data_IF_500253342293
#
_entry.id   IF_500253342293
#
_cell.length_a   1.000
_cell.length_b   1.000
_cell.length_c   1.000
_cell.angle_alpha   90.00
_cell.angle_beta   90.00
_cell.angle_gamma   90.00
#
_symmetry.space_group_name_H-M   'P 1'
#
loop_
_entity.id
_entity.type
_entity.pdbx_description
1 polymer ?
#
# COMPACT_ATOMS: atom_id res chain seq x y z
N UNK A 1 4.36 19.33 11.94
CA UNK A 1 3.90 20.56 11.95
C UNK A 1 4.29 21.70 10.49
N UNK A 2 5.72 21.97 10.36
CA UNK A 2 5.84 23.14 9.21
C UNK A 2 5.15 22.36 7.79
N UNK A 3 4.58 21.15 7.28
CA UNK A 3 4.31 20.68 5.98
C UNK A 3 2.93 21.38 5.89
N UNK A 4 1.83 21.21 7.38
CA UNK A 4 0.74 21.90 7.97
C UNK A 4 0.64 23.10 8.24
N UNK A 5 1.64 23.81 8.70
CA UNK A 5 1.69 25.41 8.84
C UNK A 5 1.67 25.79 7.36
N UNK A 6 2.18 25.22 6.23
CA UNK A 6 2.58 25.61 4.88
C UNK A 6 1.18 25.40 4.12
N UNK A 7 0.78 23.98 4.37
CA UNK A 7 -0.58 23.60 3.27
C UNK A 7 -1.81 23.23 3.92
N UNK A 8 -1.63 23.33 5.06
CA UNK A 8 -3.28 23.37 5.79
C UNK A 8 -3.45 22.34 5.96
N UNK A 9 -4.76 21.70 5.78
CA UNK A 9 -5.40 20.30 5.74
C UNK A 9 -4.80 19.62 4.35
N UNK A 10 -3.57 19.08 4.63
CA UNK A 10 -3.23 18.55 3.25
C UNK A 10 -3.02 16.86 4.51
N UNK A 11 -3.28 15.91 3.75
CA UNK A 11 -3.21 14.26 4.29
C UNK A 11 -1.98 14.19 4.00
N UNK A 12 -0.91 13.78 5.45
CA UNK A 12 0.20 12.98 5.70
C UNK A 12 0.06 11.84 5.85
N UNK A 13 1.02 10.79 4.80
CA UNK A 13 1.37 9.82 5.35
C UNK A 13 2.76 9.67 4.81
N UNK A 14 2.94 8.08 5.80
CA UNK A 14 4.12 8.30 6.58
C UNK A 14 4.77 6.66 6.59
N UNK A 15 5.57 6.55 5.95
CA UNK A 15 6.16 5.14 5.42
C UNK A 15 7.53 4.96 6.60
N UNK A 16 7.49 4.33 7.59
CA UNK A 16 8.19 4.45 8.97
C UNK A 16 9.50 3.08 8.50
N UNK A 17 9.27 1.95 7.72
CA UNK A 17 10.09 1.63 6.87
C UNK A 17 11.15 1.06 8.17
N UNK A 18 9.99 -0.22 9.01
CA UNK A 18 9.89 -0.43 10.71
C UNK A 18 11.50 0.09 11.14
N UNK A 19 11.50 1.23 11.25
CA UNK A 19 12.32 2.43 11.72
C UNK A 19 11.98 2.21 13.39
N UNK A 20 10.60 2.35 13.90
CA UNK A 20 10.48 2.50 15.31
C UNK A 20 10.62 0.78 16.46
N UNK A 21 10.75 1.66 17.38
CA UNK A 21 10.44 0.70 18.19
C UNK A 21 8.75 1.09 18.92
N UNK A 22 8.28 -0.32 19.17
CA UNK A 22 6.74 0.23 19.76
C UNK A 22 6.94 1.71 20.63
N UNK A 23 7.45 1.89 21.41
CA UNK A 23 7.59 3.31 22.87
C UNK A 23 7.52 3.99 21.99
N UNK A 24 8.72 4.24 20.82
CA UNK A 24 8.60 5.38 19.69
C UNK A 24 7.56 5.39 18.71
N UNK A 25 6.81 4.54 17.64
CA UNK A 25 5.45 4.56 17.62
C UNK A 25 4.46 5.21 18.34
N UNK A 26 4.30 5.12 19.99
CA UNK A 26 3.88 5.76 20.71
C UNK A 26 3.72 6.93 20.66
N UNK A 27 4.95 7.08 21.02
CA UNK A 27 5.32 8.76 21.23
C UNK A 27 4.44 9.78 20.17
N UNK A 28 5.29 9.03 18.68
CA UNK A 28 4.68 9.69 17.18
C UNK A 28 3.52 10.18 17.34
N UNK A 29 2.52 8.81 17.46
CA UNK A 29 1.50 8.60 17.35
C UNK A 29 1.01 10.11 17.74
N UNK A 30 1.18 10.24 19.34
CA UNK A 30 0.87 11.53 20.55
C UNK A 30 1.43 12.27 20.45
N UNK A 31 2.74 12.67 19.68
CA UNK A 31 2.54 13.77 18.53
C UNK A 31 2.14 14.34 17.28
N UNK A 32 1.45 14.04 17.03
CA UNK A 32 1.17 13.44 15.16
C UNK A 32 -0.52 13.96 15.03
N UNK A 33 -1.03 12.81 16.52
CA UNK A 33 -2.34 12.59 15.99
C UNK A 33 -2.97 14.14 15.68
N UNK A 34 -3.05 14.80 15.74
CA UNK A 34 -3.77 16.16 15.22
C UNK A 34 -3.36 16.95 14.25
N UNK A 35 -2.47 16.65 12.99
CA UNK A 35 -1.71 16.68 12.04
C UNK A 35 -2.03 16.63 11.04
N UNK A 36 -3.47 15.88 10.65
CA UNK A 36 -3.98 15.07 9.74
C UNK A 36 -3.02 13.86 9.08
N UNK A 37 -2.56 13.27 9.91
CA UNK A 37 -1.94 11.98 9.54
C UNK A 37 -2.91 10.88 9.15
N UNK A 38 -2.74 10.18 7.46
CA UNK A 38 -3.54 9.60 7.42
C UNK A 38 -3.31 8.22 7.42
N UNK A 39 -2.00 7.83 7.36
CA UNK A 39 -0.94 6.47 7.55
C UNK A 39 -0.04 6.38 8.15
N UNK A 40 0.41 5.65 8.78
CA UNK A 40 1.59 4.88 8.73
C UNK A 40 2.33 3.56 8.80
N UNK A 41 3.11 3.64 7.57
CA UNK A 41 3.29 2.10 7.20
C UNK A 41 4.66 1.80 7.61
N UNK A 42 4.57 0.09 8.11
CA UNK A 42 5.74 -0.62 8.58
C UNK A 42 5.87 0.20 9.32
N UNK A 43 5.65 0.04 11.08
CA UNK A 43 6.38 1.12 11.71
C UNK A 43 7.50 0.07 12.58
N UNK A 44 6.66 -0.87 12.62
CA UNK A 44 7.60 -1.87 13.25
C UNK A 44 8.52 -2.99 12.65
N UNK A 45 9.69 -3.74 13.03
CA UNK A 45 10.62 -4.61 12.36
C UNK A 45 9.55 -5.86 12.22
N UNK A 46 9.78 -6.47 11.27
CA UNK A 46 8.72 -7.98 10.91
C UNK A 46 8.85 -9.44 11.60
N UNK A 47 7.98 -9.19 12.67
CA UNK A 47 8.33 -9.86 13.46
C UNK A 47 7.60 -9.52 14.61
N UNK A 48 7.52 -8.57 14.76
CA UNK A 48 7.04 -7.69 16.14
C UNK A 48 5.41 -7.11 15.57
N UNK A 49 4.90 -7.69 15.00
CA UNK A 49 3.67 -7.07 14.83
C UNK A 49 2.55 -7.60 16.00
N UNK A 50 2.91 -8.18 16.67
CA UNK A 50 2.08 -8.28 18.08
C UNK A 50 2.05 -7.79 18.83
N UNK A 51 3.08 -6.69 18.94
CA UNK A 51 3.64 -5.82 19.68
C UNK A 51 2.35 -4.63 19.75
N UNK A 52 1.71 -4.33 18.45
CA UNK A 52 1.10 -3.51 17.82
C UNK A 52 -0.30 -3.57 18.55
N UNK A 53 -0.74 -5.00 19.32
CA UNK A 53 -2.05 -5.31 19.78
C UNK A 53 -1.81 -4.10 21.26
N UNK A 54 -1.22 -3.61 21.71
CA UNK A 54 -0.52 -2.39 23.14
C UNK A 54 -1.53 -0.95 22.13
N UNK A 55 -1.41 -0.90 20.67
CA UNK A 55 -1.77 0.42 20.37
C UNK A 55 -3.30 0.86 20.24
N UNK A 56 -3.69 2.06 20.81
CA UNK A 56 -5.14 1.85 20.68
C UNK A 56 -5.80 1.73 19.21
N UNK A 57 -6.87 1.07 19.01
CA UNK A 57 -7.50 0.71 17.95
C UNK A 57 -8.02 1.22 16.74
N UNK A 58 -8.00 2.55 17.21
CA UNK A 58 -8.02 3.66 16.32
C UNK A 58 -7.07 3.85 15.77
N UNK A 59 -5.45 3.99 16.10
CA UNK A 59 -4.48 3.91 15.72
C UNK A 59 -4.19 3.29 14.96
N UNK A 60 -4.45 1.96 15.35
CA UNK A 60 -4.32 0.88 14.41
C UNK A 60 -5.18 0.75 13.09
N UNK A 61 -5.79 1.05 13.23
CA UNK A 61 -6.91 1.88 11.50
C UNK A 61 -5.92 1.86 10.32
N UNK A 62 -4.94 2.93 10.97
CA UNK A 62 -3.75 4.03 9.88
C UNK A 62 -2.66 3.32 9.87
N UNK A 63 -2.22 1.87 10.89
CA UNK A 63 -1.26 1.47 10.27
C UNK A 63 -1.67 0.07 9.49
N UNK A 64 -0.03 0.32 8.18
CA UNK A 64 -0.11 -0.50 7.08
C UNK A 64 0.43 -1.40 7.04
N UNK A 65 0.37 -2.66 6.73
CA UNK A 65 1.34 -3.72 6.67
C UNK A 65 1.88 -3.92 5.03
N UNK A 66 3.42 -3.70 5.26
CA UNK A 66 4.29 -3.66 4.05
C UNK A 66 4.93 -4.73 3.75
N UNK A 67 6.27 -4.90 4.67
CA UNK A 67 7.30 -5.76 4.40
C UNK A 67 7.03 -7.30 5.08
N UNK A 68 6.01 -6.56 6.54
CA UNK A 68 5.24 -8.14 6.93
C UNK A 68 3.75 -8.80 6.14
N UNK A 69 3.77 -7.92 4.86
CA UNK A 69 2.49 -8.56 4.33
C UNK A 69 3.36 -9.28 2.63
N UNK A 70 3.55 -10.44 2.99
CA UNK A 70 4.28 -10.90 1.61
C UNK A 70 3.49 -12.08 1.33
N UNK A 71 2.58 -12.67 1.83
CA UNK A 71 1.72 -13.87 0.92
C UNK A 71 0.30 -14.09 1.57
N UNK A 72 -0.46 -14.88 1.47
CA UNK A 72 -1.66 -15.49 1.69
C UNK A 72 -1.44 -15.77 3.38
N UNK A 73 -0.71 -16.38 3.50
CA UNK A 73 -0.76 -16.83 4.82
C UNK A 73 -0.47 -15.81 6.06
N UNK A 74 0.42 -14.56 5.29
CA UNK A 74 0.80 -13.33 6.22
C UNK A 74 -0.83 -12.46 6.30
N UNK A 75 -1.39 -12.52 5.42
CA UNK A 75 -2.73 -11.85 5.81
C UNK A 75 -3.45 -12.69 6.31
N UNK A 76 -3.75 -14.32 6.23
CA UNK A 76 -4.36 -14.77 7.02
C UNK A 76 -4.21 -14.40 8.92
N UNK A 77 -2.33 -14.70 9.13
CA UNK A 77 -1.74 -14.55 10.32
C UNK A 77 -2.76 -12.85 10.89
N UNK A 78 -2.71 -11.75 10.54
CA UNK A 78 -3.08 -10.85 10.79
C UNK A 78 -4.53 -10.32 10.57
N UNK A 79 -5.51 -10.95 10.58
CA UNK A 79 -6.59 -11.15 10.28
C UNK A 79 -7.88 -11.49 11.88
N UNK A 80 -6.86 -12.21 12.46
CA UNK A 80 -7.58 -12.11 14.06
C UNK A 80 -7.62 -11.52 14.93
N UNK A 81 -8.55 -10.55 15.99
CA UNK A 81 -8.04 -9.38 16.32
C UNK A 81 -7.32 -9.62 17.57
N UNK A 82 -6.64 -9.14 18.36
CA UNK A 82 -6.75 -8.06 18.07
C UNK A 82 -5.85 -7.77 16.28
N UNK A 83 -6.48 -7.29 15.65
CA UNK A 83 -5.59 -7.50 14.08
C UNK A 83 -4.50 -5.79 14.52
N UNK A 84 -3.22 -6.44 13.68
CA UNK A 84 -2.01 -5.53 14.42
C UNK A 84 -2.26 -3.90 13.14
N UNK A 85 -2.90 -4.40 11.92
CA UNK A 85 -2.60 -3.62 10.88
C UNK A 85 -4.73 -3.58 10.35
N UNK A 86 -4.92 -2.18 10.13
CA UNK A 86 -6.17 -1.69 9.47
C UNK A 86 -5.79 -1.53 7.88
N UNK A 87 -4.68 -1.68 7.49
CA UNK A 87 -4.72 -1.43 5.63
C UNK A 87 -3.23 -2.38 5.23
N UNK A 88 -3.32 -3.03 4.24
CA UNK A 88 -2.46 -4.08 3.74
C UNK A 88 -2.14 -3.45 2.49
N UNK A 89 -0.71 -3.25 2.26
CA UNK A 89 0.23 -2.77 1.05
C UNK A 89 0.60 -3.82 0.58
N UNK A 90 -0.34 -3.81 -0.53
CA UNK A 90 -0.34 -5.27 -1.75
C UNK A 90 0.72 -4.90 -2.97
N UNK A 91 2.02 -5.47 -3.08
CA UNK A 91 2.88 -4.70 -4.02
C UNK A 91 2.90 -6.56 -4.96
N UNK A 92 2.94 -5.95 -6.07
CA UNK A 92 2.79 -7.79 -7.37
C UNK A 92 4.39 -8.25 -7.28
N UNK A 93 5.20 -7.71 -7.03
CA UNK A 93 6.75 -8.31 -6.96
C UNK A 93 6.94 -9.13 -5.73
N UNK A 94 6.09 -8.05 -4.62
CA UNK A 94 6.65 -8.98 -3.19
C UNK A 94 5.74 -10.27 -2.96
N UNK A 95 4.30 -10.29 -3.38
CA UNK A 95 3.47 -10.86 -3.14
C UNK A 95 3.40 -12.46 -4.13
N UNK A 96 4.19 -12.51 -5.40
CA UNK A 96 4.13 -13.18 -6.37
C UNK A 96 3.61 -13.25 -7.92
N UNK A 97 2.56 -11.85 -7.64
CA UNK A 97 1.51 -11.68 -8.86
C UNK A 97 0.36 -11.34 -8.65
N UNK A 98 -0.89 -12.00 -9.52
CA UNK A 98 -2.28 -10.87 -9.69
C UNK A 98 -2.78 -11.89 -8.70
N UNK A 99 -2.94 -13.65 -8.89
CA UNK A 99 -3.52 -14.60 -8.29
C UNK A 99 -3.22 -14.42 -6.83
N UNK A 100 -1.87 -14.39 -6.57
CA UNK A 100 -1.60 -14.11 -4.77
C UNK A 100 -2.10 -12.83 -4.46
N UNK A 101 -1.88 -11.75 -5.00
CA UNK A 101 -2.64 -10.54 -4.75
C UNK A 101 -4.07 -10.16 -4.54
N UNK A 102 -4.79 -11.37 -5.13
CA UNK A 102 -6.39 -11.54 -5.36
C UNK A 102 -6.84 -12.25 -4.09
N UNK A 103 -5.46 -13.07 -3.64
CA UNK A 103 -6.13 -13.81 -2.14
C UNK A 103 -5.95 -13.33 -1.22
N UNK A 104 -4.89 -12.20 -1.08
CA UNK A 104 -4.56 -11.29 -0.31
C UNK A 104 -5.57 -10.06 0.08
N UNK A 105 -6.27 -9.87 -1.00
CA UNK A 105 -7.06 -8.89 -1.19
C UNK A 105 -8.43 -9.76 -0.26
N UNK A 106 -8.84 -10.85 -0.71
CA UNK A 106 -9.95 -11.78 -0.65
C UNK A 106 -9.91 -11.81 1.09
N UNK A 107 -8.42 -12.18 1.55
CA UNK A 107 -8.81 -12.07 2.87
C UNK A 107 -8.76 -11.08 3.34
N UNK A 108 -8.50 -9.47 3.12
CA UNK A 108 -8.64 -8.33 3.53
C UNK A 108 -9.33 -7.97 3.49
N UNK A 109 -10.62 -8.35 2.60
CA UNK A 109 -11.95 -7.78 2.49
C UNK A 109 -12.67 -8.62 3.53
N UNK A 110 -12.65 -10.05 4.21
CA UNK A 110 -13.26 -10.75 4.83
C UNK A 110 -13.01 -10.22 6.49
N UNK A 111 -11.87 -9.68 7.02
CA UNK A 111 -11.19 -9.33 7.75
C UNK A 111 -11.71 -7.83 8.32
N UNK A 112 -12.42 -7.35 7.06
CA UNK A 112 -12.39 -6.02 7.32
C UNK A 112 -11.52 -4.88 7.36
N UNK A 113 -10.14 -5.05 6.35
CA UNK A 113 -9.27 -4.49 6.16
C UNK A 113 -8.90 -3.72 4.39
N UNK A 114 -8.61 -2.83 5.00
CA UNK A 114 -8.47 -1.72 3.74
C UNK A 114 -7.51 -2.09 3.15
N UNK A 115 -7.37 -1.84 1.49
CA UNK A 115 -6.07 -1.86 0.71
C UNK A 115 -5.72 -1.04 0.19
N UNK A 116 -4.02 -0.71 0.49
CA UNK A 116 -3.19 -0.30 -0.44
C UNK A 116 -2.42 -0.43 -1.32
N UNK A 117 -2.62 -0.55 -2.40
CA UNK A 117 -1.85 -0.95 -3.72
C UNK A 117 -0.31 -0.03 -3.62
N UNK A 118 0.38 -0.62 -4.00
CA UNK A 118 2.04 -0.40 -4.01
C UNK A 118 2.74 -0.67 -4.96
N UNK A 119 3.89 0.23 -5.00
CA UNK A 119 5.07 -0.74 -5.89
C UNK A 119 6.64 -0.40 -5.70
N UNK A 120 7.24 -1.22 -6.67
CA UNK A 120 8.48 -0.96 -6.23
C UNK A 120 9.09 -0.14 -7.68
N UNK A 121 10.20 -0.02 -7.97
CA UNK A 121 10.64 0.47 -9.47
C UNK A 121 9.74 -0.50 -9.92
N UNK A 122 9.05 -0.38 -10.99
CA UNK A 122 8.64 -1.42 -11.86
C UNK A 122 8.13 -1.14 -13.50
N UNK A 123 8.36 -2.18 -14.27
CA UNK A 123 7.72 -1.63 -15.65
C UNK A 123 5.96 -1.95 -15.52
N UNK A 124 5.82 -0.46 -16.72
CA UNK A 124 4.69 -0.27 -16.91
C UNK A 124 3.19 -1.56 -16.71
N UNK A 125 4.31 -3.16 -17.25
CA UNK A 125 3.27 -4.39 -17.22
C UNK A 125 2.73 -4.63 -15.61
N UNK A 126 3.34 -4.30 -14.58
CA UNK A 126 3.45 -4.29 -13.37
C UNK A 126 2.92 -4.00 -12.58
N UNK A 127 3.17 -1.93 -12.62
CA UNK A 127 2.19 -0.84 -12.71
C UNK A 127 0.55 -1.24 -13.17
N UNK A 128 0.61 -1.66 -14.33
CA UNK A 128 -0.57 -1.30 -14.97
C UNK A 128 -1.44 -2.76 -14.34
N UNK A 129 -0.98 -3.98 -14.19
CA UNK A 129 -1.47 -4.93 -13.24
C UNK A 129 -2.52 -4.63 -12.09
N UNK A 130 -1.46 -4.04 -11.42
CA UNK A 130 -1.66 -3.93 -9.69
C UNK A 130 -2.90 -2.55 -9.53
N UNK A 131 -2.80 -1.88 -11.06
CA UNK A 131 -3.92 -0.93 -11.32
C UNK A 131 -4.87 -1.62 -11.27
N UNK A 132 -5.42 -2.60 -12.50
CA UNK A 132 -6.43 -3.30 -12.58
C UNK A 132 -6.94 -4.34 -11.80
N UNK A 133 -6.19 -4.87 -10.63
CA UNK A 133 -6.75 -5.57 -9.82
C UNK A 133 -6.63 -4.67 -8.63
N UNK A 134 -6.70 -3.66 -8.30
CA UNK A 134 -6.93 -2.26 -7.60
C UNK A 134 -8.36 -2.26 -8.00
N UNK A 135 -8.91 -1.63 -8.91
CA UNK A 135 -10.28 -1.32 -9.41
C UNK A 135 -10.93 -2.77 -9.17
N UNK A 136 -10.64 -3.87 -9.37
CA UNK A 136 -11.54 -4.84 -8.87
C UNK A 136 -11.42 -5.64 -7.61
N UNK A 137 -10.44 -4.44 -6.68
CA UNK A 137 -10.93 -4.87 -5.04
C UNK A 137 -11.98 -3.43 -4.35
N UNK A 138 -12.56 -3.84 -4.13
CA UNK A 138 -14.03 -3.21 -3.37
C UNK A 138 -13.37 -2.56 -2.09
N UNK A 139 -12.45 -3.04 -1.50
CA UNK A 139 -11.72 -2.25 -0.55
C UNK A 139 -10.52 -1.79 -0.51
N UNK A 140 -10.36 -1.35 -1.71
CA UNK A 140 -9.07 -0.41 -2.22
C UNK A 140 -9.46 0.53 -1.73
N UNK A 141 -8.87 1.59 -1.28
CA UNK A 141 -8.63 2.77 -0.38
C UNK A 141 -7.02 3.46 -1.09
N UNK A 142 -6.43 3.05 -1.32
CA UNK A 142 -5.30 4.02 -1.22
C UNK A 142 -4.49 3.17 -2.66
N UNK A 143 -3.92 3.24 -3.30
CA UNK A 143 -3.01 3.77 -4.68
C UNK A 143 -1.44 4.73 -4.71
N UNK A 144 -0.40 3.73 -4.75
CA UNK A 144 1.06 4.16 -4.74
C UNK A 144 1.86 3.71 -6.07
N UNK A 145 1.32 3.75 -7.27
CA UNK A 145 1.57 2.94 -8.18
C UNK A 145 2.67 3.99 -9.16
N UNK A 146 3.46 4.44 -8.87
CA UNK A 146 4.34 5.72 -9.55
C UNK A 146 5.81 5.27 -10.03
N UNK A 147 6.23 3.73 -9.52
CA UNK A 147 7.42 2.78 -10.03
C UNK A 147 7.63 2.83 -11.52
N UNK A 148 7.16 3.13 -12.34
CA UNK A 148 7.42 2.97 -13.90
C UNK A 148 7.81 4.11 -14.19
N UNK A 149 7.31 5.61 -13.21
CA UNK A 149 7.83 6.70 -13.77
C UNK A 149 9.28 7.14 -13.23
N UNK A 150 9.85 6.30 -12.56
CA UNK A 150 11.25 6.16 -11.84
C UNK A 150 12.39 5.43 -12.88
N UNK A 151 11.48 4.87 -13.70
CA UNK A 151 12.59 3.92 -14.77
C UNK A 151 13.17 4.77 -15.91
N UNK A 152 14.88 4.53 -16.03
CA UNK A 152 15.22 5.20 -17.46
C UNK A 152 14.31 4.62 -18.53
N UNK A 153 14.46 2.82 -18.70
CA UNK A 153 13.80 3.16 -19.73
C UNK A 153 12.77 1.66 -19.58
N UNK A 154 11.85 1.51 -19.94
CA UNK A 154 11.04 0.27 -20.16
C UNK A 154 11.12 -0.58 -21.32
N UNK A 155 10.36 -1.89 -21.57
CA UNK A 155 10.67 -2.85 -22.57
C UNK A 155 9.40 -2.93 -23.11
N UNK A 156 8.71 -2.01 -23.05
CA UNK A 156 6.61 -1.97 -23.36
C UNK A 156 6.42 -0.20 -23.25
N UNK A 157 5.60 0.28 -24.38
CA UNK A 157 4.73 0.94 -24.41
C UNK A 157 4.00 1.03 -23.87
N UNK A 158 2.41 1.85 -23.73
CA UNK A 158 0.92 1.71 -23.43
C UNK A 158 1.16 1.38 -22.10
N UNK A 159 -0.23 0.22 -21.92
CA UNK A 159 -0.31 0.38 -20.38
C UNK A 159 -1.78 1.55 -19.54
N UNK A 160 -1.25 1.44 -18.43
CA UNK A 160 -1.99 2.81 -17.81
C UNK A 160 -2.19 4.19 -18.65
N UNK A 161 -3.38 5.18 -18.54
CA UNK A 161 -3.30 6.34 -18.82
C UNK A 161 -3.35 7.07 -17.82
N UNK A 162 -2.48 7.98 -17.39
CA UNK A 162 -1.83 9.17 -16.87
C UNK A 162 -2.53 10.17 -17.38
N UNK A 163 -3.14 10.67 -16.64
CA UNK A 163 -3.86 12.26 -16.97
C UNK A 163 -4.20 12.82 -15.79
N UNK A 164 -3.93 14.36 -16.11
CA UNK A 164 -3.92 15.21 -14.62
C UNK A 164 -4.12 14.89 -13.03
N UNK A 165 -3.19 13.76 -13.22
CA UNK A 165 -2.63 13.20 -11.72
C UNK A 165 -3.63 12.20 -11.54
N UNK A 166 -4.61 11.58 -12.36
CA UNK A 166 -5.05 10.78 -11.93
C UNK A 166 -4.83 9.38 -13.72
N UNK A 167 -4.61 8.37 -12.71
CA UNK A 167 -4.54 7.38 -13.40
C UNK A 167 -5.64 6.11 -13.93
N UNK A 168 -5.87 5.93 -15.12
CA UNK A 168 -6.98 5.13 -15.61
C UNK A 168 -6.56 3.51 -16.49
N UNK A 169 -7.39 2.71 -16.60
CA UNK A 169 -7.17 1.61 -16.96
C UNK A 169 -7.33 2.02 -18.58
N UNK A 170 -6.69 1.40 -19.59
CA UNK A 170 -6.93 1.61 -21.10
C UNK A 170 -8.13 1.09 -21.60
N UNK A 171 -8.95 1.08 -22.66
CA UNK A 171 -9.72 -0.24 -23.74
C UNK A 171 -9.10 -1.18 -24.03
N UNK A 172 -7.73 -1.06 -24.22
CA UNK A 172 -7.13 -1.70 -24.99
C UNK A 172 -6.88 -3.68 -24.43
N UNK A 173 -6.60 -4.88 -25.18
CA UNK A 173 -6.93 -5.98 -24.74
C UNK A 173 -6.07 -5.85 -23.95
N UNK A 174 -5.75 -7.20 -22.70
CA UNK A 174 -5.57 -7.62 -21.56
C UNK A 174 -4.67 -6.12 -20.82
N UNK A 175 -3.61 -5.95 -20.86
CA UNK A 175 -2.98 -4.82 -19.72
C UNK A 175 -3.07 -3.64 -20.86
N UNK A 176 -3.55 -3.69 -22.13
CA UNK A 176 -3.07 -2.32 -22.92
C UNK A 176 -1.25 -1.84 -23.32
N UNK A 177 -0.64 -3.27 -23.20
CA UNK A 177 1.00 -3.01 -23.98
C UNK A 177 1.39 -3.50 -24.60
N UNK A 178 2.10 -2.38 -25.22
CA UNK A 178 3.28 -2.97 -26.59
C UNK A 178 4.60 -3.32 -26.57
N UNK A 179 5.10 -4.50 -26.98
CA UNK A 179 6.63 -4.30 -27.08
C UNK A 179 7.36 -3.06 -27.59
N UNK A 180 8.24 -2.99 -26.88
CA UNK A 180 9.05 -1.60 -27.84
C UNK A 180 10.09 -2.79 -29.04
N UNK A 181 9.98 -2.41 -29.70
CA UNK A 181 10.79 -2.92 -30.91
C UNK A 181 12.30 -1.98 -30.76
N UNK A 182 13.19 -3.40 -30.47
CA UNK A 182 14.67 -3.05 -30.23
C UNK A 182 15.64 -2.26 -31.23
#
# INVERSE_FOLDING_TARGET
>A
EKVNEKFGNIKIRVDANQGYEIKDLEKFIKATHTLGLEIIEQPLLVGKENELATIDPHYRSILVADESLKNSNSAINFTPSPQPFGIFNIKLMKCGGLLAAQEIATIAKAGGIDLFWGCNDESIVSITAALHIAFASANTKYLDLDGSLDLAEDIVTGGFILKDGLMSISDKPGLGVELMAR
#
